data_IF_992644142287
#
_entry.id   IF_992644142287
#
_cell.length_a   1.000
_cell.length_b   1.000
_cell.length_c   1.000
_cell.angle_alpha   90.00
_cell.angle_beta   90.00
_cell.angle_gamma   90.00
#
_symmetry.space_group_name_H-M   'P 1'
#
loop_
_entity.id
_entity.type
_entity.pdbx_description
1 polymer ?
#
# COMPACT_ATOMS: atom_id res chain seq x y z
N UNK A 1 7.30 -6.12 -0.43
CA UNK A 1 6.94 -5.44 -1.37
C UNK A 1 7.82 -5.02 -2.41
N UNK A 2 6.93 -4.35 -3.78
CA UNK A 2 7.95 -4.42 -4.94
C UNK A 2 8.28 -2.82 -4.69
N UNK A 3 10.04 -3.28 -4.66
CA UNK A 3 10.77 -2.23 -4.62
C UNK A 3 11.56 -1.57 -5.75
N UNK A 4 10.90 -1.82 -6.82
CA UNK A 4 11.00 -1.68 -8.43
C UNK A 4 10.37 -0.58 -9.02
N UNK A 5 9.12 -0.26 -8.09
CA UNK A 5 8.96 1.02 -8.41
C UNK A 5 9.04 2.14 -7.15
N UNK A 6 8.93 3.61 -8.19
CA UNK A 6 9.74 5.17 -8.21
C UNK A 6 8.87 4.76 -6.45
N UNK A 7 7.33 5.11 -6.17
CA UNK A 7 7.03 5.36 -4.81
C UNK A 7 7.23 3.61 -3.31
N UNK A 8 7.37 2.76 -3.96
CA UNK A 8 7.82 1.63 -3.54
C UNK A 8 9.20 1.66 -2.86
N UNK A 9 10.05 1.93 -3.50
CA UNK A 9 11.44 2.00 -3.43
C UNK A 9 12.32 3.12 -3.21
N UNK A 10 12.20 3.86 -4.12
CA UNK A 10 12.71 5.22 -3.47
C UNK A 10 12.27 6.21 -2.54
N UNK A 11 11.09 5.80 -2.12
CA UNK A 11 10.41 6.97 -1.05
C UNK A 11 10.38 6.25 0.24
N UNK A 12 11.48 6.61 1.26
CA UNK A 12 11.44 6.04 3.08
C UNK A 12 10.32 6.49 3.39
N UNK A 13 9.68 5.91 4.93
CA UNK A 13 10.20 4.54 4.87
C UNK A 13 9.65 3.33 3.91
N UNK A 14 10.55 2.24 3.38
CA UNK A 14 10.09 1.07 3.01
C UNK A 14 8.93 0.42 3.65
N UNK A 15 8.70 -0.55 3.30
CA UNK A 15 7.27 -1.20 3.66
C UNK A 15 8.82 -2.78 3.56
N UNK A 16 8.66 -3.22 5.75
CA UNK A 16 9.27 -4.23 5.59
C UNK A 16 8.30 -5.20 6.93
N UNK A 17 7.96 -6.27 7.09
CA UNK A 17 7.36 -7.04 7.77
C UNK A 17 8.43 -8.29 8.42
N UNK A 18 9.42 -7.90 8.50
CA UNK A 18 10.84 -8.85 9.15
C UNK A 18 10.18 -10.21 8.80
N UNK A 19 10.72 -10.16 10.08
CA UNK A 19 10.03 -12.28 9.94
C UNK A 19 9.05 -12.29 10.63
N UNK A 20 8.10 -11.45 10.91
CA UNK A 20 6.71 -11.29 11.18
C UNK A 20 6.11 -11.69 12.83
N UNK A 21 7.46 -10.92 13.62
CA UNK A 21 7.38 -11.19 15.11
C UNK A 21 6.44 -10.85 15.83
N UNK A 22 6.02 -9.84 15.56
CA UNK A 22 4.84 -9.04 16.28
C UNK A 22 3.72 -9.20 16.24
N UNK A 23 3.58 -10.27 14.95
CA UNK A 23 2.16 -11.33 14.44
C UNK A 23 2.53 -12.30 15.30
N UNK A 24 3.74 -13.00 15.23
CA UNK A 24 4.44 -14.51 16.20
C UNK A 24 3.89 -13.88 17.48
N UNK A 25 3.80 -12.71 17.88
CA UNK A 25 3.82 -12.29 19.77
C UNK A 25 1.92 -12.12 19.65
N UNK A 26 1.19 -12.35 18.88
CA UNK A 26 0.10 -12.16 18.78
C UNK A 26 -0.68 -10.58 18.41
N UNK A 27 0.19 -9.77 17.28
CA UNK A 27 -0.08 -8.53 17.76
C UNK A 27 -1.31 -7.63 18.95
N UNK A 28 -0.84 -7.45 19.52
CA UNK A 28 -1.77 -7.33 21.36
C UNK A 28 -0.74 -6.18 22.05
N UNK A 29 -1.17 -5.19 22.65
CA UNK A 29 -0.23 -4.15 23.15
C UNK A 29 0.81 -5.12 24.27
N UNK A 30 1.55 -4.94 24.40
CA UNK A 30 2.41 -3.35 23.77
C UNK A 30 3.16 -3.49 22.03
N UNK A 31 2.44 -4.58 21.63
CA UNK A 31 3.04 -4.62 19.82
C UNK A 31 2.37 -3.73 18.96
N UNK A 32 3.32 -2.94 18.10
CA UNK A 32 3.10 -1.95 17.56
C UNK A 32 2.90 -1.94 16.12
N UNK A 33 4.17 -2.59 15.49
CA UNK A 33 4.29 -2.78 14.21
C UNK A 33 4.34 -4.30 14.16
N UNK A 34 4.03 -5.06 12.21
CA UNK A 34 4.12 -6.49 12.16
C UNK A 34 5.54 -7.01 12.42
N UNK A 35 6.56 -6.05 12.69
CA UNK A 35 8.15 -6.72 12.67
C UNK A 35 8.68 -6.50 14.15
N UNK A 36 7.40 -6.38 15.17
CA UNK A 36 7.61 -6.57 16.40
C UNK A 36 8.45 -5.24 16.96
N UNK A 37 9.14 -4.04 16.18
CA UNK A 37 9.69 -2.66 16.14
C UNK A 37 8.98 -1.75 16.42
N UNK A 38 9.68 -0.60 17.74
CA UNK A 38 8.74 0.58 17.87
C UNK A 38 8.09 1.02 16.45
N UNK A 39 6.82 1.60 16.60
CA UNK A 39 5.24 2.36 16.33
C UNK A 39 5.76 3.61 15.31
N UNK A 40 5.97 3.05 14.11
CA UNK A 40 6.15 4.23 12.88
C UNK A 40 5.09 4.31 11.76
N UNK A 41 4.14 5.69 12.03
CA UNK A 41 2.75 5.13 11.27
C UNK A 41 2.91 5.26 9.47
N UNK A 42 4.10 5.67 8.79
CA UNK A 42 4.29 5.86 7.89
C UNK A 42 4.94 4.46 7.11
N UNK A 43 5.53 4.11 7.94
CA UNK A 43 5.57 1.95 7.42
C UNK A 43 4.44 1.65 8.03
N UNK A 44 3.79 1.93 8.68
CA UNK A 44 2.60 1.07 9.17
C UNK A 44 1.64 0.68 8.46
N UNK A 45 1.42 2.41 7.82
CA UNK A 45 0.43 2.10 6.73
C UNK A 45 1.48 1.48 4.90
N UNK A 46 2.50 1.79 4.81
CA UNK A 46 3.32 0.82 3.94
C UNK A 46 3.12 -1.02 4.34
N UNK A 47 3.34 -1.14 5.80
CA UNK A 47 3.57 -2.41 5.77
C UNK A 47 2.14 -2.83 6.14
N UNK A 48 1.05 -2.95 6.22
CA UNK A 48 -0.73 -2.43 5.68
C UNK A 48 -0.66 -3.22 4.68
N UNK A 49 0.07 -2.17 3.54
CA UNK A 49 -0.48 -2.44 1.75
C UNK A 49 0.10 -3.58 1.73
N UNK A 50 1.52 -3.82 1.85
CA UNK A 50 1.89 -5.39 1.79
C UNK A 50 1.20 -6.63 2.09
N UNK A 51 0.70 -6.23 3.48
CA UNK A 51 -0.24 -7.61 4.09
C UNK A 51 -1.72 -7.68 2.53
N UNK A 52 -2.25 -6.72 2.48
CA UNK A 52 -3.02 -6.59 1.37
C UNK A 52 -2.60 -7.23 0.09
N UNK A 53 -1.65 -7.18 -0.24
CA UNK A 53 -0.88 -7.86 -1.56
C UNK A 53 -0.70 -9.45 -1.08
N UNK A 54 -0.16 -9.83 -0.14
CA UNK A 54 -0.06 -11.39 0.30
C UNK A 54 -1.38 -11.81 0.77
N UNK A 55 -2.38 -11.69 1.01
CA UNK A 55 -3.56 -11.54 1.04
C UNK A 55 -4.49 -12.17 0.25
N UNK A 56 -4.39 -11.46 -0.71
CA UNK A 56 -4.86 -11.63 -2.55
C UNK A 56 -4.44 -13.05 -2.97
N UNK A 57 -2.64 -12.83 -2.79
CA UNK A 57 -1.73 -13.66 -3.35
C UNK A 57 -2.38 -15.29 -2.84
N UNK A 58 -2.55 -15.37 -1.30
CA UNK A 58 -2.60 -16.64 -0.30
C UNK A 58 -4.31 -17.02 -0.84
N UNK A 59 -5.37 -15.91 -1.03
CA UNK A 59 -6.37 -16.43 -1.00
C UNK A 59 -6.70 -16.86 -2.47
N UNK A 60 -5.83 -16.48 -4.14
CA UNK A 60 -5.57 -16.92 -4.88
C UNK A 60 -5.25 -18.49 -4.72
N UNK A 61 -4.06 -19.08 -4.37
CA UNK A 61 -2.84 -20.02 -3.69
C UNK A 61 -4.49 -21.19 -2.99
N UNK A 62 -5.12 -20.92 -2.59
CA UNK A 62 -5.71 -21.49 -1.56
C UNK A 62 -6.95 -21.79 -2.72
N UNK A 63 -7.45 -20.97 -2.84
CA UNK A 63 -9.08 -21.24 -3.16
C UNK A 63 -9.87 -21.10 -4.57
N UNK A 64 -8.53 -20.80 -5.44
CA UNK A 64 -8.89 -20.25 -7.40
C UNK A 64 -9.72 -22.14 -7.72
N UNK A 65 -8.01 -22.63 -7.20
CA UNK A 65 -8.37 -23.94 -8.32
C UNK A 65 -9.77 -24.63 -7.76
N UNK A 66 -10.45 -24.35 -6.45
CA UNK A 66 -11.49 -25.04 -5.54
C UNK A 66 -13.09 -24.38 -5.83
N UNK A 67 -12.44 -22.93 -6.32
CA UNK A 67 -13.82 -22.36 -6.19
C UNK A 67 -14.02 -21.56 -7.59
N UNK A 68 -12.89 -21.29 -8.38
CA UNK A 68 -12.92 -20.43 -10.23
C UNK A 68 -13.07 -19.24 -9.37
N UNK A 69 -13.27 -18.63 -8.04
CA UNK A 69 -13.19 -16.97 -8.14
C UNK A 69 -11.42 -17.03 -8.65
N UNK A 70 -11.71 -15.60 -8.99
CA UNK A 70 -10.34 -14.50 -9.38
C UNK A 70 -10.23 -13.42 -8.42
N UNK A 71 -9.03 -14.02 -7.72
CA UNK A 71 -8.45 -13.17 -6.54
C UNK A 71 -7.19 -12.09 -7.09
N UNK A 72 -7.84 -10.93 -7.05
CA UNK A 72 -6.56 -9.74 -7.82
C UNK A 72 -6.61 -8.76 -7.03
N UNK A 73 -5.32 -7.74 -7.12
CA UNK A 73 -5.35 -6.60 -6.67
C UNK A 73 -4.79 -5.36 -8.03
N UNK A 74 -5.31 -4.47 -7.56
CA UNK A 74 -4.90 -2.91 -8.04
C UNK A 74 -4.26 -1.81 -7.75
N UNK A 75 -3.64 -1.49 -8.43
CA UNK A 75 -2.96 0.19 -8.23
C UNK A 75 -3.47 0.85 -9.49
N UNK A 76 -4.77 1.91 -8.68
CA UNK A 76 -5.41 2.32 -9.84
C UNK A 76 -4.65 3.44 -10.39
N UNK A 77 -3.55 3.90 -9.98
CA UNK A 77 -2.64 4.87 -9.75
C UNK A 77 -2.32 5.92 -8.39
N UNK A 78 -1.60 7.15 -8.71
CA UNK A 78 -1.66 8.21 -7.41
C UNK A 78 -2.90 9.15 -7.59
N UNK A 79 -3.80 8.46 -7.06
CA UNK A 79 -4.89 10.18 -6.71
C UNK A 79 -4.67 11.02 -5.52
N UNK A 80 -4.56 11.77 -5.51
CA UNK A 80 -3.52 13.15 -4.61
C UNK A 80 -4.65 13.92 -4.07
N UNK A 81 -5.87 13.84 -5.03
CA UNK A 81 -7.27 14.58 -4.69
C UNK A 81 -8.19 13.84 -3.24
N UNK A 82 -7.95 12.60 -2.90
CA UNK A 82 -8.29 12.15 -1.94
C UNK A 82 -7.88 12.63 -0.47
N UNK A 83 -9.01 12.44 0.80
CA UNK A 83 -8.59 12.73 1.71
C UNK A 83 -7.54 11.88 2.62
N UNK A 84 -6.95 10.78 1.94
CA UNK A 84 -5.90 10.00 2.43
C UNK A 84 -5.12 10.86 2.69
N UNK A 85 -4.22 11.21 2.45
CA UNK A 85 -2.72 12.20 2.92
C UNK A 85 -3.29 13.62 3.03
N UNK A 86 -4.37 14.14 3.93
CA UNK A 86 -5.05 15.22 4.44
C UNK A 86 -4.71 16.46 5.32
N UNK A 87 -4.20 14.99 6.05
CA UNK A 87 -3.33 15.50 7.66
C UNK A 87 -1.62 16.04 7.14
N UNK A 88 -1.15 15.23 6.00
CA UNK A 88 0.42 15.34 5.46
C UNK A 88 0.45 16.65 5.56
N UNK A 89 1.95 17.55 6.23
CA UNK A 89 2.40 18.60 6.12
C UNK A 89 1.99 18.99 5.02
N UNK A 90 1.60 20.97 4.35
CA UNK A 90 0.81 21.00 3.32
C UNK A 90 2.24 21.61 2.39
N UNK A 91 3.04 21.20 2.50
CA UNK A 91 4.22 21.18 1.54
C UNK A 91 4.16 19.88 0.59
N UNK A 92 3.72 18.79 1.34
CA UNK A 92 3.79 17.49 1.14
C UNK A 92 2.83 17.18 -0.18
N UNK A 93 1.32 18.22 0.11
CA UNK A 93 -0.11 17.79 -0.01
C UNK A 93 0.09 18.47 -1.60
N UNK A 94 0.93 19.79 -1.72
CA UNK A 94 1.61 20.61 -3.06
C UNK A 94 2.56 19.87 -4.23
N UNK A 95 3.70 19.36 -3.25
CA UNK A 95 5.02 19.02 -3.88
C UNK A 95 5.09 17.39 -4.38
N UNK A 96 4.17 16.47 -3.60
CA UNK A 96 4.00 15.27 -4.49
C UNK A 96 3.11 15.15 -5.28
N UNK A 97 1.81 15.26 -5.09
CA UNK A 97 1.17 15.90 -6.40
C UNK A 97 1.85 16.01 -7.60
N UNK A 98 2.40 17.16 -7.49
CA UNK A 98 3.09 17.78 -8.72
C UNK A 98 4.17 16.75 -8.77
N UNK A 99 5.28 16.36 -8.45
CA UNK A 99 5.91 15.16 -8.49
C UNK A 99 5.15 14.08 -9.06
N UNK A 100 4.53 13.71 -8.73
CA UNK A 100 3.71 12.27 -9.29
C UNK A 100 3.39 12.78 -10.68
N UNK A 101 3.02 14.09 -11.24
CA UNK A 101 2.31 14.15 -12.19
C UNK A 101 3.24 14.31 -13.31
N UNK A 102 4.52 15.27 -12.94
CA UNK A 102 5.11 15.14 -13.63
C UNK A 102 6.62 14.68 -13.48
N UNK A 103 7.36 13.94 -12.94
CA UNK A 103 8.12 13.34 -12.76
C UNK A 103 8.09 11.78 -12.96
N UNK A 104 7.07 11.35 -12.20
CA UNK A 104 6.69 9.90 -12.36
C UNK A 104 5.64 9.79 -13.47
N UNK A 105 4.47 10.46 -13.77
CA UNK A 105 3.66 10.15 -14.81
C UNK A 105 2.75 9.64 -14.28
N UNK A 106 2.58 9.39 -12.79
CA UNK A 106 1.57 8.53 -11.97
C UNK A 106 0.15 8.89 -11.61
N UNK A 107 0.00 9.98 -12.10
CA UNK A 107 -1.03 10.94 -11.29
C UNK A 107 -2.26 10.89 -12.03
N UNK A 108 -3.37 10.44 -11.07
CA UNK A 108 -5.02 9.68 -11.85
C UNK A 108 -6.02 10.63 -10.96
N UNK A 109 -6.58 10.86 -11.99
CA UNK A 109 -7.94 11.27 -11.27
C UNK A 109 -8.61 10.46 -10.67
N UNK A 110 -9.63 11.27 -9.63
CA UNK A 110 -10.52 9.74 -9.06
C UNK A 110 -11.69 9.33 -9.68
N UNK A 111 -12.46 9.78 -11.20
CA UNK A 111 -13.16 9.76 -12.03
C UNK A 111 -12.26 8.61 -12.53
N UNK A 112 -11.27 8.69 -13.28
CA UNK A 112 -10.09 8.11 -13.62
C UNK A 112 -9.80 6.50 -13.34
N UNK A 113 -9.48 6.95 -11.96
CA UNK A 113 -9.15 5.52 -11.31
C UNK A 113 -10.16 4.72 -10.93
N UNK A 114 -11.83 5.29 -10.85
CA UNK A 114 -13.02 4.81 -10.51
C UNK A 114 -13.58 3.53 -12.03
N UNK A 115 -12.93 4.71 -12.91
CA UNK A 115 -13.37 3.74 -14.69
C UNK A 115 -12.30 2.29 -14.58
N UNK A 116 -10.77 2.76 -14.16
CA UNK A 116 -10.09 1.78 -13.83
C UNK A 116 -10.19 0.20 -12.91
N UNK A 117 -11.02 0.55 -11.82
CA UNK A 117 -11.71 -0.45 -11.04
C UNK A 117 -12.84 -0.86 -11.85
N UNK A 118 -13.60 -0.58 -12.39
CA UNK A 118 -14.58 -1.18 -13.26
C UNK A 118 -14.12 -1.74 -14.23
N UNK A 119 -13.45 -2.30 -14.59
CA UNK A 119 -12.81 -3.11 -15.71
C UNK A 119 -11.89 -4.53 -15.04
N UNK A 120 -12.10 -4.24 -13.48
CA UNK A 120 -11.03 -5.40 -13.03
C UNK A 120 -12.67 -6.50 -12.65
#
# INVERSE_FOLDING_TARGET
>A
GNTNTVGGGLVYPQANLGKLQGFEKGAKQPIEMADGKPFFGAKAYKDSKVCNMMTVSELHNRYHEKTGIVFSSMYPGCIAETALFREKRPWFRKAFPWFMKYVTGGYVGEVEAGERLAQV
#
